data_IF_739969208371
#
_entry.id   IF_739969208371
#
_cell.length_a   1.000
_cell.length_b   1.000
_cell.length_c   1.000
_cell.angle_alpha   90.00
_cell.angle_beta   90.00
_cell.angle_gamma   90.00
#
_symmetry.space_group_name_H-M   'P 1'
#
loop_
_entity.id
_entity.type
_entity.pdbx_description
1 polymer ?
#
# COMPACT_ATOMS: atom_id res chain seq x y z
N UNK A 1 7.02 32.59 2.22
CA UNK A 1 6.82 31.72 3.12
C UNK A 1 5.75 31.03 3.69
N UNK A 2 5.45 29.95 3.16
CA UNK A 2 3.79 29.73 3.28
C UNK A 2 3.52 28.14 3.91
N UNK A 3 3.50 28.45 5.38
CA UNK A 3 2.80 27.39 6.38
C UNK A 3 1.78 26.42 5.79
N UNK A 4 2.17 25.41 5.67
CA UNK A 4 1.27 24.30 5.03
C UNK A 4 -0.11 23.93 6.16
N UNK A 5 -1.14 24.80 5.52
CA UNK A 5 -2.29 24.58 6.14
C UNK A 5 -2.50 22.98 6.50
N UNK A 6 -2.44 22.85 7.85
CA UNK A 6 -2.48 21.07 8.05
C UNK A 6 -4.09 20.71 7.59
N UNK A 7 -4.02 19.59 7.49
CA UNK A 7 -5.21 18.89 6.76
C UNK A 7 -6.49 19.21 7.59
N UNK A 8 -6.11 19.13 9.04
CA UNK A 8 -7.14 18.63 10.01
C UNK A 8 -7.63 17.47 10.21
N UNK A 9 -6.66 16.53 9.77
CA UNK A 9 -6.04 15.21 9.97
C UNK A 9 -4.94 14.75 9.68
N UNK A 10 -4.43 14.29 11.19
CA UNK A 10 -3.06 14.13 11.76
C UNK A 10 -2.56 12.92 11.12
N UNK A 11 -3.38 12.28 10.56
CA UNK A 11 -2.62 11.28 9.66
C UNK A 11 -2.40 11.32 8.28
N UNK A 12 -3.05 12.12 8.13
CA UNK A 12 -2.58 12.54 6.28
C UNK A 12 -1.83 13.91 6.50
N UNK A 13 -1.36 14.66 7.32
CA UNK A 13 -0.43 15.79 8.01
C UNK A 13 0.91 14.68 8.00
N UNK A 14 1.10 13.31 9.04
CA UNK A 14 1.49 12.53 9.44
C UNK A 14 2.35 12.05 7.86
N UNK A 15 1.52 11.22 6.97
CA UNK A 15 2.03 10.93 5.40
C UNK A 15 2.36 11.47 5.05
N UNK A 16 1.74 13.07 4.57
CA UNK A 16 2.59 14.23 4.16
C UNK A 16 4.08 14.52 4.18
N UNK A 17 4.07 14.23 5.74
CA UNK A 17 5.95 14.82 6.24
C UNK A 17 6.58 13.35 5.92
N UNK A 18 6.50 12.35 6.19
CA UNK A 18 6.67 11.34 5.46
C UNK A 18 7.84 11.42 4.04
N UNK A 19 6.27 11.52 3.03
CA UNK A 19 6.97 11.24 1.62
C UNK A 19 7.77 12.62 1.22
N UNK A 20 7.26 13.76 2.01
CA UNK A 20 8.46 15.27 1.70
C UNK A 20 9.43 14.90 1.74
N UNK A 21 9.77 14.37 3.42
CA UNK A 21 11.32 14.27 3.84
C UNK A 21 11.82 12.98 3.43
N UNK A 22 11.29 11.80 2.85
CA UNK A 22 11.87 10.77 1.84
C UNK A 22 12.26 11.59 0.68
N UNK A 23 11.67 12.39 -0.32
CA UNK A 23 11.89 12.74 -1.27
C UNK A 23 12.83 13.76 -1.38
N UNK A 24 13.05 14.96 -0.36
CA UNK A 24 14.38 15.60 0.33
C UNK A 24 15.60 14.35 0.10
N UNK A 25 15.72 13.40 1.18
CA UNK A 25 16.96 12.52 0.86
C UNK A 25 17.15 11.67 -0.30
N UNK A 26 16.15 11.23 -0.71
CA UNK A 26 16.34 10.88 -2.26
C UNK A 26 16.98 11.58 -3.46
N UNK A 27 16.24 13.37 -3.31
CA UNK A 27 16.47 14.04 -3.97
C UNK A 27 18.18 14.69 -4.00
N UNK A 28 18.67 14.90 -2.62
CA UNK A 28 19.68 15.07 -2.00
C UNK A 28 20.54 13.66 -2.89
N UNK A 29 20.40 12.91 -2.32
CA UNK A 29 21.30 11.66 -3.12
C UNK A 29 21.28 11.26 -4.27
N UNK A 30 20.52 11.77 -5.10
CA UNK A 30 20.53 11.89 -6.50
C UNK A 30 21.07 13.04 -6.83
N UNK A 31 21.57 13.86 -6.18
CA UNK A 31 22.26 14.98 -6.74
C UNK A 31 23.90 15.15 -6.43
N UNK A 32 24.01 14.78 -4.86
CA UNK A 32 25.44 14.57 -4.59
C UNK A 32 26.07 13.06 -4.59
N UNK A 33 25.38 11.88 -4.59
CA UNK A 33 25.90 10.73 -4.24
C UNK A 33 26.21 10.63 -3.44
N UNK A 34 25.83 11.32 -2.38
CA UNK A 34 25.60 10.89 -0.95
C UNK A 34 24.39 11.50 -0.16
N UNK A 35 24.39 10.11 0.90
CA UNK A 35 23.21 10.34 1.75
C UNK A 35 23.11 11.19 3.10
N UNK A 36 22.68 12.61 3.48
CA UNK A 36 23.02 13.65 4.58
C UNK A 36 22.83 12.54 5.83
N UNK A 37 23.82 13.59 6.62
CA UNK A 37 23.48 12.76 7.82
C UNK A 37 22.20 12.38 8.80
N UNK A 38 22.29 11.65 9.16
CA UNK A 38 20.62 10.53 10.21
C UNK A 38 19.90 10.46 9.19
N UNK A 39 19.71 10.42 7.53
CA UNK A 39 19.08 9.63 6.86
C UNK A 39 18.98 8.29 6.99
N UNK A 40 19.62 7.83 7.29
CA UNK A 40 19.19 6.27 7.58
C UNK A 40 18.22 6.15 8.56
N UNK A 41 18.41 6.74 9.25
CA UNK A 41 17.87 6.85 10.52
C UNK A 41 15.73 7.51 10.03
N UNK A 42 16.25 8.42 9.78
CA UNK A 42 14.33 8.82 8.87
C UNK A 42 14.44 7.73 7.83
N UNK A 43 15.11 7.21 7.19
CA UNK A 43 13.97 5.61 6.50
C UNK A 43 14.22 4.69 7.12
N UNK A 44 14.58 4.48 8.02
CA UNK A 44 14.34 2.92 9.30
C UNK A 44 13.09 3.64 10.14
N UNK A 45 13.19 4.83 10.28
CA UNK A 45 12.06 5.10 11.63
C UNK A 45 10.92 5.45 10.95
N UNK A 46 11.21 6.53 9.78
CA UNK A 46 9.77 6.84 9.46
C UNK A 46 9.44 6.24 8.15
N UNK A 47 10.38 6.08 6.85
CA UNK A 47 9.60 5.33 5.59
C UNK A 47 9.58 4.37 5.26
N UNK A 48 10.45 3.25 6.39
CA UNK A 48 10.08 1.99 6.12
C UNK A 48 8.81 1.38 6.81
N UNK A 49 8.39 1.71 7.88
CA UNK A 49 7.48 1.36 8.56
C UNK A 49 6.15 2.05 8.13
N UNK A 50 6.04 3.44 6.79
CA UNK A 50 4.75 3.40 6.19
C UNK A 50 4.73 2.05 5.30
N UNK A 51 5.73 1.84 4.00
CA UNK A 51 5.82 0.88 3.68
C UNK A 51 5.14 -0.36 4.37
N UNK A 52 6.27 -0.79 5.68
CA UNK A 52 5.06 -1.96 6.41
C UNK A 52 3.67 -2.01 6.54
N UNK A 53 3.20 -0.55 6.88
CA UNK A 53 1.70 0.02 7.03
C UNK A 53 1.29 -1.07 5.77
N UNK A 54 1.50 -0.12 4.43
CA UNK A 54 1.20 -0.80 3.30
C UNK A 54 1.10 -2.03 3.06
N UNK A 55 1.80 -3.42 3.02
CA UNK A 55 1.88 -4.35 3.44
C UNK A 55 1.12 -4.98 4.57
N UNK A 56 0.68 -4.47 5.70
CA UNK A 56 -0.02 -4.42 7.49
C UNK A 56 -1.63 -4.68 5.82
N UNK A 57 -1.74 -3.57 5.30
CA UNK A 57 -3.39 -3.11 4.61
C UNK A 57 -3.43 -3.95 3.36
N UNK A 58 -2.46 -4.67 2.53
CA UNK A 58 -3.01 -5.38 1.79
C UNK A 58 -2.84 -6.77 2.54
N UNK A 59 -2.18 -7.08 3.17
CA UNK A 59 -2.97 -8.59 3.66
C UNK A 59 -4.32 -8.03 4.67
N UNK A 60 -4.66 -7.11 5.32
CA UNK A 60 -6.20 -7.18 5.96
C UNK A 60 -7.25 -6.85 4.85
N UNK A 61 -6.62 -6.08 3.43
CA UNK A 61 -7.72 -6.30 2.19
C UNK A 61 -7.81 -7.89 1.89
N UNK A 62 -6.44 -8.60 1.72
CA UNK A 62 -7.23 -10.07 0.77
C UNK A 62 -7.71 -10.57 1.87
N UNK A 63 -7.34 -10.68 3.22
CA UNK A 63 -8.07 -11.26 3.98
C UNK A 63 -9.70 -11.06 4.56
N UNK A 64 -10.36 -9.99 4.02
CA UNK A 64 -11.63 -9.35 3.73
C UNK A 64 -12.22 -9.59 2.86
N UNK A 65 -11.39 -10.00 1.65
CA UNK A 65 -11.53 -10.64 0.19
C UNK A 65 -12.11 -11.85 0.23
N UNK A 66 -11.23 -12.71 0.99
CA UNK A 66 -11.66 -14.29 1.45
C UNK A 66 -13.02 -14.47 2.29
N UNK A 67 -12.66 -13.42 3.44
CA UNK A 67 -14.21 -13.54 4.36
C UNK A 67 -15.08 -13.25 3.90
N UNK A 68 -15.75 -12.59 2.65
CA UNK A 68 -16.76 -11.90 1.99
C UNK A 68 -16.80 -13.24 1.41
N UNK A 69 -15.67 -13.64 0.59
CA UNK A 69 -16.31 -15.40 -0.06
C UNK A 69 -17.19 -16.05 0.62
N UNK A 70 -16.31 -16.54 1.88
CA UNK A 70 -16.61 -17.47 3.01
C UNK A 70 -18.17 -16.59 3.31
N UNK A 71 -18.12 -15.33 3.66
CA UNK A 71 -19.17 -15.17 4.06
C UNK A 71 -20.82 -15.36 2.86
N UNK A 72 -20.38 -15.02 1.67
CA UNK A 72 -21.13 -15.17 1.04
C UNK A 72 -21.66 -16.64 0.50
N UNK A 73 -21.13 -17.61 0.55
CA UNK A 73 -21.55 -18.99 1.06
C UNK A 73 -22.20 -19.25 2.06
N UNK A 74 -21.79 -18.66 3.27
CA UNK A 74 -23.13 -18.97 4.38
C UNK A 74 -24.15 -18.74 4.15
N UNK A 75 -24.28 -17.28 3.37
CA UNK A 75 -24.85 -16.58 3.26
C UNK A 75 -26.00 -17.06 2.04
N UNK A 76 -25.52 -18.12 1.16
CA UNK A 76 -25.98 -19.08 -0.12
C UNK A 76 -26.88 -20.32 1.00
N UNK A 77 -25.83 -20.75 1.77
CA UNK A 77 -26.51 -21.87 2.87
C UNK A 77 -27.75 -21.38 3.29
N UNK A 78 -27.35 -20.38 4.03
CA UNK A 78 -28.66 -19.90 5.02
C UNK A 78 -29.63 -19.49 4.33
N UNK A 79 -29.81 -18.60 2.81
CA UNK A 79 -30.92 -18.40 1.56
C UNK A 79 -31.52 -19.51 1.11
N UNK A 80 -30.78 -20.31 1.57
CA UNK A 80 -31.33 -22.25 1.00
C UNK A 80 -30.99 -22.56 -0.79
N UNK A 81 -29.88 -21.51 -1.09
CA UNK A 81 -29.91 -21.17 -2.55
C UNK A 81 -28.54 -22.12 -3.30
N UNK A 82 -28.33 -23.06 -2.18
CA UNK A 82 -27.83 -24.03 -2.55
C UNK A 82 -27.54 -25.15 -1.98
N UNK A 83 -27.87 -26.13 -1.75
CA UNK A 83 -27.18 -27.50 -1.92
C UNK A 83 -28.12 -28.80 -2.16
N UNK A 84 -28.09 -29.81 -2.89
CA UNK A 84 -29.21 -30.73 -2.99
C UNK A 84 -30.34 -31.18 -1.84
N UNK A 85 -31.34 -31.19 -1.89
CA UNK A 85 -32.33 -31.72 -0.76
C UNK A 85 -31.63 -33.05 -0.24
N UNK A 86 -31.48 -33.27 1.34
CA UNK A 86 -30.82 -34.17 1.70
C UNK A 86 -31.78 -35.25 1.53
N UNK A 87 -31.44 -36.44 0.94
CA UNK A 87 -31.96 -37.58 0.34
C UNK A 87 -33.21 -38.12 1.70
N UNK A 88 -32.27 -38.58 2.50
CA UNK A 88 -32.46 -39.16 3.72
C UNK A 88 -32.72 -38.05 5.04
N UNK A 89 -32.70 -38.48 6.18
CA UNK A 89 -33.15 -38.27 8.03
C UNK A 89 -31.77 -38.23 8.64
N UNK A 90 -30.49 -39.36 7.75
CA UNK A 90 -29.25 -39.33 8.21
C UNK A 90 -28.58 -38.08 7.52
N UNK A 91 -28.44 -37.70 6.40
CA UNK A 91 -28.07 -36.81 5.43
C UNK A 91 -28.12 -34.99 6.06
N UNK A 92 -29.59 -35.39 6.44
CA UNK A 92 -30.13 -33.86 7.03
C UNK A 92 -29.56 -33.76 8.66
N UNK A 93 -29.68 -34.60 9.63
CA UNK A 93 -28.84 -34.52 10.81
C UNK A 93 -27.02 -34.40 10.28
N UNK A 94 -26.92 -35.04 9.87
CA UNK A 94 -24.80 -34.48 9.29
C UNK A 94 -24.77 -33.01 8.93
N UNK A 95 -25.77 -32.85 8.11
CA UNK A 95 -25.85 -31.59 7.83
C UNK A 95 -26.12 -30.50 8.18
N UNK A 96 -26.69 -31.05 9.69
CA UNK A 96 -27.14 -29.90 10.74
C UNK A 96 -25.75 -29.81 11.73
N UNK A 97 -25.24 -30.85 11.83
CA UNK A 97 -23.92 -31.34 12.85
C UNK A 97 -23.11 -30.68 12.23
N UNK A 98 -22.50 -30.54 10.65
CA UNK A 98 -21.92 -29.90 10.39
C UNK A 98 -22.03 -28.39 10.29
N UNK A 99 -22.71 -27.86 10.18
CA UNK A 99 -23.20 -26.06 10.16
C UNK A 99 -23.07 -26.11 11.62
N UNK A 100 -23.19 -26.61 12.80
CA UNK A 100 -23.67 -26.04 13.85
C UNK A 100 -22.14 -26.56 14.35
N UNK A 101 -21.28 -27.34 13.91
CA UNK A 101 -19.65 -26.91 14.43
C UNK A 101 -18.60 -25.98 13.40
N UNK A 102 -19.41 -25.53 12.24
CA UNK A 102 -19.04 -24.55 11.58
C UNK A 102 -19.46 -22.86 12.52
N UNK A 103 -20.07 -23.35 12.51
CA UNK A 103 -21.03 -21.72 13.91
C UNK A 103 -19.98 -22.09 15.19
N UNK A 104 -19.88 -23.07 15.76
CA UNK A 104 -18.85 -22.97 17.42
C UNK A 104 -17.77 -22.74 16.95
N UNK A 105 -16.75 -22.92 15.16
CA UNK A 105 -15.62 -22.46 15.09
C UNK A 105 -15.45 -21.25 14.67
N UNK A 106 -16.31 -20.42 14.35
CA UNK A 106 -16.45 -18.75 14.50
C UNK A 106 -16.16 -17.92 16.08
N UNK A 107 -16.56 -18.71 16.64
CA UNK A 107 -16.61 -17.98 18.00
C UNK A 107 -15.31 -18.22 18.64
N UNK A 108 -13.79 -18.35 18.30
CA UNK A 108 -12.71 -18.06 18.70
C UNK A 108 -12.74 -16.66 19.44
N UNK A 109 -11.61 -16.41 20.26
CA UNK A 109 -11.67 -14.74 20.80
C UNK A 109 -11.35 -13.55 19.83
N UNK A 110 -12.86 -12.90 19.38
CA UNK A 110 -12.40 -11.91 18.11
C UNK A 110 -11.50 -11.13 18.84
N UNK A 111 -9.91 -11.14 19.16
CA UNK A 111 -9.25 -10.19 19.93
C UNK A 111 -9.18 -9.27 18.67
N UNK A 112 -10.01 -7.98 18.79
CA UNK A 112 -10.51 -7.01 18.01
C UNK A 112 -9.00 -6.16 17.59
N UNK A 113 -8.40 -7.16 16.21
CA UNK A 113 -7.59 -6.64 15.45
C UNK A 113 -6.99 -5.15 15.81
N UNK A 114 -6.05 -4.99 16.15
CA UNK A 114 -6.14 -3.09 16.18
C UNK A 114 -6.77 -2.41 14.83
N UNK A 115 -7.20 -1.66 15.01
CA UNK A 115 -7.57 -1.02 13.68
C UNK A 115 -7.04 -1.09 12.45
N UNK A 116 -7.24 -1.72 11.44
CA UNK A 116 -6.65 -1.70 9.89
C UNK A 116 -6.98 0.08 9.23
N UNK A 117 -6.99 0.16 9.69
CA UNK A 117 -7.57 1.70 9.15
C UNK A 117 -5.92 2.16 8.82
N UNK A 118 -5.15 2.49 9.78
CA UNK A 118 -3.56 2.90 8.70
C UNK A 118 -3.22 2.42 7.71
N UNK A 119 -3.10 1.00 7.90
CA UNK A 119 -2.61 0.18 6.95
C UNK A 119 -3.20 0.21 5.81
N UNK A 120 -4.78 0.52 5.80
CA UNK A 120 -5.93 0.09 4.61
C UNK A 120 -5.55 1.39 4.05
N UNK A 121 -4.98 2.93 4.67
CA UNK A 121 -5.04 4.29 4.12
C UNK A 121 -3.40 4.44 3.40
N UNK A 122 -2.89 3.92 4.42
CA UNK A 122 -1.29 3.58 3.15
C UNK A 122 -1.61 3.00 1.80
N UNK A 123 -2.29 1.83 1.88
CA UNK A 123 -2.30 1.10 1.11
C UNK A 123 -3.45 1.76 -0.48
N UNK A 124 -4.34 2.36 0.01
CA UNK A 124 -4.95 2.82 -0.84
C UNK A 124 -4.63 4.49 -1.05
N UNK A 125 -3.57 4.95 -0.64
CA UNK A 125 -2.37 5.81 -1.00
C UNK A 125 -1.97 5.52 -2.44
N UNK A 126 -0.98 4.86 -1.72
CA UNK A 126 -0.25 3.79 -2.68
C UNK A 126 -0.84 3.21 -3.88
N UNK A 127 -1.60 2.88 -3.93
CA UNK A 127 -2.96 2.35 -5.38
C UNK A 127 -2.85 3.86 -6.06
N UNK A 128 -3.54 5.07 -5.67
CA UNK A 128 -3.58 6.26 -6.36
C UNK A 128 -2.06 6.70 -6.68
N UNK A 129 -0.93 6.63 -5.71
CA UNK A 129 0.51 7.06 -6.26
C UNK A 129 0.42 6.25 -7.48
N UNK A 130 1.02 5.08 -7.68
CA UNK A 130 0.75 4.41 -8.62
C UNK A 130 0.00 4.15 -10.11
N UNK A 131 -1.06 4.72 -9.78
CA UNK A 131 -1.99 5.08 -10.95
C UNK A 131 -1.74 6.20 -11.54
N UNK A 132 -1.16 7.64 -10.81
CA UNK A 132 -1.24 8.69 -11.13
C UNK A 132 0.23 8.87 -11.78
N UNK A 133 1.41 8.04 -11.38
CA UNK A 133 2.64 8.18 -11.85
C UNK A 133 2.43 8.29 -13.48
N UNK A 134 1.95 7.10 -14.54
CA UNK A 134 2.22 6.95 -15.69
C UNK A 134 1.46 8.64 -16.54
N UNK A 135 0.87 9.17 -16.14
CA UNK A 135 -0.11 10.30 -16.46
C UNK A 135 0.70 11.37 -16.09
N UNK A 136 1.72 11.41 -15.22
CA UNK A 136 1.79 13.02 -14.73
C UNK A 136 2.64 13.39 -15.85
N UNK A 137 1.89 14.64 -16.15
CA UNK A 137 2.73 16.06 -17.15
C UNK A 137 4.46 16.32 -16.93
N UNK A 138 5.39 16.25 -17.84
CA UNK A 138 6.58 15.94 -18.16
C UNK A 138 6.98 17.53 -17.28
N UNK A 139 6.67 18.68 -17.13
CA UNK A 139 7.31 19.87 -16.48
C UNK A 139 6.97 19.61 -15.09
N UNK A 140 6.15 18.26 -14.79
CA UNK A 140 5.84 18.36 -12.99
C UNK A 140 6.60 17.53 -12.60
N UNK A 141 7.34 16.90 -13.38
CA UNK A 141 7.92 15.51 -13.04
C UNK A 141 9.28 16.08 -12.22
N UNK A 142 9.99 15.88 -11.37
CA UNK A 142 11.42 16.06 -9.92
C UNK A 142 12.08 15.31 -10.29
N UNK A 143 12.12 14.46 -11.00
CA UNK A 143 13.25 13.34 -11.17
C UNK A 143 14.67 13.87 -12.09
N UNK A 144 15.68 14.10 -11.32
CA UNK A 144 17.01 14.77 -11.67
C UNK A 144 17.80 14.76 -12.97
N UNK A 145 17.81 12.84 -13.23
CA UNK A 145 18.84 12.82 -14.21
C UNK A 145 17.56 11.94 -15.43
N UNK A 146 18.12 11.95 -16.26
CA UNK A 146 17.63 10.90 -17.93
C UNK A 146 16.33 11.77 -18.08
N UNK A 147 15.71 10.63 -18.34
CA UNK A 147 14.17 11.30 -18.65
C UNK A 147 13.20 11.89 -17.88
N UNK A 148 13.01 13.19 -18.11
CA UNK A 148 12.14 13.92 -17.08
C UNK A 148 10.23 13.44 -17.78
N UNK A 149 10.15 11.46 -17.46
CA UNK A 149 8.46 11.09 -17.46
C UNK A 149 8.50 9.94 -16.64
N UNK A 150 7.42 9.79 -16.17
CA UNK A 150 7.01 8.57 -15.11
C UNK A 150 6.27 7.58 -16.26
N UNK A 151 6.14 7.79 -17.77
CA UNK A 151 5.12 7.59 -18.50
C UNK A 151 5.16 6.15 -18.78
N UNK A 152 6.39 5.52 -18.25
CA UNK A 152 7.26 4.37 -18.82
C UNK A 152 7.12 3.70 -17.67
N UNK A 153 6.46 3.85 -16.44
CA UNK A 153 6.44 2.82 -15.18
C UNK A 153 4.83 2.66 -15.05
N UNK A 154 4.51 1.07 -15.42
CA UNK A 154 3.24 1.26 -15.98
C UNK A 154 2.62 1.19 -14.24
N UNK A 155 1.61 1.56 -13.69
CA UNK A 155 0.71 1.00 -13.12
C UNK A 155 0.29 -0.60 -12.77
N UNK A 156 0.40 -0.90 -11.55
CA UNK A 156 -0.05 -2.34 -11.18
C UNK A 156 -1.51 -2.55 -11.34
N UNK A 157 -1.64 -3.41 -12.01
CA UNK A 157 -2.75 -4.15 -12.96
C UNK A 157 -3.14 -5.44 -12.20
N UNK A 158 -2.56 -5.73 -11.38
CA UNK A 158 -3.15 -7.27 -10.26
C UNK A 158 -2.61 -7.00 -9.09
N UNK A 159 -3.47 -7.66 -8.19
CA UNK A 159 -2.58 -7.39 -6.69
C UNK A 159 -1.04 -8.13 -6.51
N UNK A 160 -0.89 -9.15 -7.43
CA UNK A 160 0.64 -9.68 -7.50
C UNK A 160 1.74 -8.65 -7.70
N UNK A 161 0.80 -8.10 -9.06
CA UNK A 161 2.22 -6.83 -9.36
C UNK A 161 2.08 -5.70 -8.14
N UNK A 162 1.27 -5.25 -7.56
CA UNK A 162 1.17 -4.15 -6.71
C UNK A 162 1.42 -4.89 -5.11
N UNK A 163 1.78 -6.03 -4.36
CA UNK A 163 2.75 -6.35 -3.84
C UNK A 163 4.49 -6.55 -4.51
N UNK A 164 4.61 -6.63 -5.50
CA UNK A 164 6.03 -6.90 -5.53
C UNK A 164 6.37 -5.47 -6.03
N UNK A 165 5.61 -4.11 -6.49
CA UNK A 165 5.88 -3.09 -6.33
C UNK A 165 6.03 -2.37 -4.96
N UNK A 166 5.47 -3.00 -3.75
CA UNK A 166 5.52 -2.73 -2.46
C UNK A 166 7.05 -3.43 -1.60
N UNK A 167 7.33 -4.44 -2.32
CA UNK A 167 8.50 -5.20 -2.19
C UNK A 167 9.51 -4.20 -2.59
N UNK A 168 9.55 -4.11 -4.02
CA UNK A 168 10.53 -2.83 -4.36
C UNK A 168 10.66 -1.93 -4.06
N UNK A 169 9.81 -1.37 -3.44
CA UNK A 169 10.24 -0.25 -2.51
C UNK A 169 11.12 -0.43 -1.45
N UNK A 170 10.44 -1.28 -0.54
CA UNK A 170 10.67 -1.76 0.28
C UNK A 170 12.61 -2.25 0.52
N UNK A 171 12.79 -3.40 -0.32
CA UNK A 171 13.76 -3.49 -0.85
C UNK A 171 14.77 -2.33 -1.42
N UNK A 172 14.47 -1.23 -1.93
CA UNK A 172 15.04 -0.49 -2.48
C UNK A 172 15.74 1.06 -1.36
N UNK A 173 15.07 1.10 -0.35
CA UNK A 173 14.97 2.11 0.69
C UNK A 173 15.85 1.17 1.56
N UNK A 174 15.73 0.12 1.94
CA UNK A 174 16.29 -0.47 2.41
C UNK A 174 18.25 -0.69 2.20
N UNK A 175 18.31 -0.80 0.93
CA UNK A 175 19.67 -0.40 0.27
C UNK A 175 20.20 0.91 0.33
N UNK A 176 19.51 1.59 0.29
CA UNK A 176 20.04 3.23 0.55
C UNK A 176 19.56 3.29 1.74
N UNK A 177 19.03 2.87 3.27
CA UNK A 177 19.19 3.02 4.21
C UNK A 177 20.46 2.29 4.76
N UNK A 178 20.83 1.45 3.99
CA UNK A 178 22.57 0.77 4.43
C UNK A 178 23.62 1.14 3.77
N UNK A 179 23.25 2.73 3.06
CA UNK A 179 24.50 3.26 2.63
C UNK A 179 25.05 3.00 1.43
N UNK A 180 23.97 2.00 0.35
CA UNK A 180 24.22 1.43 -0.77
C UNK A 180 23.82 2.51 -1.80
N UNK A 181 24.63 3.43 -2.60
CA UNK A 181 24.30 4.60 -3.61
C UNK A 181 24.10 4.25 -4.75
N UNK A 182 22.34 4.16 -5.42
CA UNK A 182 22.02 3.72 -6.39
C UNK A 182 22.77 4.48 -7.87
N UNK A 183 22.71 3.71 -9.06
CA UNK A 183 23.23 4.36 -9.97
C UNK A 183 22.36 5.28 -10.21
N UNK A 184 22.62 6.76 -10.99
CA UNK A 184 21.81 7.86 -11.27
C UNK A 184 21.09 7.35 -12.83
N UNK A 185 21.55 6.13 -13.17
CA UNK A 185 20.71 5.26 -14.02
C UNK A 185 20.05 4.56 -13.97
N UNK A 186 19.73 3.91 -12.63
CA UNK A 186 18.97 2.85 -11.99
C UNK A 186 17.51 3.04 -12.55
N UNK A 187 16.50 2.47 -13.21
CA UNK A 187 14.82 2.66 -13.43
C UNK A 187 14.74 2.16 -12.04
N UNK A 188 15.20 1.48 -10.88
CA UNK A 188 14.49 0.96 -9.66
C UNK A 188 14.49 2.01 -8.99
N UNK A 189 15.33 2.58 -8.98
CA UNK A 189 15.88 4.19 -8.37
C UNK A 189 14.88 4.79 -9.13
N UNK A 190 14.49 5.60 -9.94
CA UNK A 190 13.46 6.35 -10.45
C UNK A 190 12.05 6.08 -10.29
N UNK A 191 11.96 4.85 -10.09
CA UNK A 191 10.75 4.46 -9.52
C UNK A 191 10.40 4.64 -8.16
N UNK A 192 11.48 4.24 -7.39
CA UNK A 192 11.03 4.95 -5.87
C UNK A 192 11.10 5.72 -6.02
N UNK A 193 11.96 6.85 -6.70
CA UNK A 193 11.91 8.46 -6.49
C UNK A 193 10.52 9.11 -7.00
N UNK A 194 9.81 8.78 -8.00
CA UNK A 194 8.56 9.06 -8.68
C UNK A 194 7.49 8.30 -7.63
N UNK A 195 7.38 7.48 -6.85
CA UNK A 195 6.33 6.87 -5.80
C UNK A 195 6.17 8.41 -4.82
N UNK A 196 7.85 8.36 -4.42
CA UNK A 196 7.73 9.69 -3.42
C UNK A 196 7.25 11.02 -3.70
N UNK A 197 7.75 11.43 -5.23
CA UNK A 197 7.44 12.78 -6.21
C UNK A 197 6.10 12.83 -5.60
N UNK A 198 5.46 11.72 -6.90
CA UNK A 198 3.97 12.01 -6.89
C UNK A 198 2.97 11.53 -5.67
N UNK A 199 3.47 11.22 -4.45
CA UNK A 199 2.81 10.80 -3.10
C UNK A 199 2.58 12.11 -2.58
N UNK A 200 4.15 13.01 -2.32
CA UNK A 200 3.86 14.40 -2.09
C UNK A 200 3.19 15.74 -2.53
N UNK A 201 2.91 15.03 -3.50
CA UNK A 201 1.77 16.49 -4.59
C UNK A 201 0.43 15.93 -4.16
N UNK A 202 0.01 14.62 -3.81
CA UNK A 202 -1.26 13.82 -3.41
C UNK A 202 -1.38 14.32 -2.47
N UNK A 203 -0.94 14.61 -1.69
CA UNK A 203 -1.01 15.11 -0.24
C UNK A 203 -1.35 16.29 -0.41
N UNK A 204 -0.45 17.24 -0.93
CA UNK A 204 -0.84 18.84 -0.87
C UNK A 204 -1.69 18.93 -2.16
N UNK A 205 -2.02 18.31 -2.74
CA UNK A 205 -3.35 18.71 -3.58
C UNK A 205 -2.88 19.32 -4.73
N UNK A 206 -1.49 19.43 -4.90
CA UNK A 206 -0.80 19.97 -6.36
C UNK A 206 -1.10 19.19 -7.63
N UNK A 207 -1.91 18.20 -7.74
CA UNK A 207 -2.22 17.25 -8.69
C UNK A 207 -3.20 18.27 -9.26
N UNK A 208 -2.81 18.68 -10.35
CA UNK A 208 -3.24 19.17 -11.67
C UNK A 208 -3.46 17.92 -12.94
N UNK A 209 -4.79 17.06 -13.04
CA UNK A 209 -5.41 16.46 -14.10
C UNK A 209 -4.94 17.21 -15.27
N UNK A 210 -4.58 17.39 -16.25
CA UNK A 210 -4.52 18.14 -17.93
C UNK A 210 -5.73 17.28 -18.22
#
# INVERSE_FOLDING_TARGET
>A
MNRLASSGFSDFDRLGAVFRRTLELLHALAATGDLPDGASDVLATETLPHIEDMEAGFRARLRATESNVEELRALVLLGGLGLPEPRDTAEARAALIEAMQARAGAGGERTLAGSPGRGLAALEHARLVFALMPSTPGPSVRYPTGRRTYADIAAPRSPAELVGRIEELERRLWNVAAGRVPSPSDAGYRRVYGFFDIGERLVRGDLRLS
#
